data_IF_804233925547
#
_entry.id   IF_804233925547
#
_cell.length_a   1.000
_cell.length_b   1.000
_cell.length_c   1.000
_cell.angle_alpha   90.00
_cell.angle_beta   90.00
_cell.angle_gamma   90.00
#
_symmetry.space_group_name_H-M   'P 1'
#
loop_
_entity.id
_entity.type
_entity.pdbx_description
1 polymer ?
#
# COMPACT_ATOMS: atom_id res chain seq x y z
N UNK A 1 -14.31 11.37 12.30
CA UNK A 1 -13.30 10.21 11.89
C UNK A 1 -12.61 10.00 10.61
N UNK A 2 -10.80 10.44 11.05
CA UNK A 2 -10.62 9.84 8.90
C UNK A 2 -10.17 8.90 8.87
N UNK A 3 -10.33 8.48 7.55
CA UNK A 3 -9.43 6.96 7.31
C UNK A 3 -8.61 7.46 5.96
N UNK A 4 -7.20 6.77 6.54
CA UNK A 4 -6.47 6.44 5.50
C UNK A 4 -6.19 5.48 4.99
N UNK A 5 -5.91 5.58 3.49
CA UNK A 5 -5.23 3.62 3.22
C UNK A 5 -4.19 3.84 2.35
N UNK A 6 -3.17 3.23 2.59
CA UNK A 6 -1.70 2.65 1.82
C UNK A 6 -1.63 1.37 1.22
N UNK A 7 -1.50 1.71 0.05
CA UNK A 7 -2.01 0.27 -1.03
C UNK A 7 -0.52 -0.13 -1.87
N UNK A 8 0.24 -1.19 -1.28
CA UNK A 8 0.66 -1.40 -2.63
C UNK A 8 0.32 -2.58 -3.57
N UNK A 9 -0.17 -2.70 -4.71
CA UNK A 9 -0.45 -3.26 -5.61
C UNK A 9 -0.01 -4.44 -6.23
N UNK A 10 1.65 -4.41 -6.19
CA UNK A 10 2.23 -5.59 -5.87
C UNK A 10 1.24 -6.90 -5.70
N UNK A 11 1.48 -8.36 -6.41
CA UNK A 11 0.60 -9.47 -6.41
C UNK A 11 0.64 -10.09 -5.09
N UNK A 12 1.95 -9.96 -4.44
CA UNK A 12 2.34 -10.06 -2.99
C UNK A 12 2.36 -9.19 -2.17
N UNK A 13 1.85 -8.20 -2.60
CA UNK A 13 1.31 -7.12 -1.55
C UNK A 13 0.21 -7.15 -0.42
N UNK A 14 -0.55 -5.56 -0.13
CA UNK A 14 -1.72 -5.74 0.14
C UNK A 14 -2.06 -4.33 0.47
N UNK A 15 -2.29 -4.05 1.39
CA UNK A 15 -3.46 -2.82 1.96
C UNK A 15 -3.35 -2.99 3.67
N UNK A 16 -2.95 -1.44 4.05
CA UNK A 16 -3.26 -0.68 5.16
C UNK A 16 -4.18 0.20 5.70
N UNK A 17 -4.76 0.27 6.41
CA UNK A 17 -5.25 1.10 6.90
C UNK A 17 -5.32 2.12 8.51
N UNK A 18 -5.36 3.38 8.43
CA UNK A 18 -5.11 4.03 9.95
C UNK A 18 -6.71 4.88 10.12
N UNK A 19 -7.18 5.30 10.78
CA UNK A 19 -7.87 5.42 11.16
C UNK A 19 -7.16 7.07 12.11
N UNK A 20 -7.69 8.38 12.09
CA UNK A 20 -7.14 9.50 12.59
C UNK A 20 -5.52 9.59 12.15
N UNK A 21 -4.54 8.87 13.10
CA UNK A 21 -3.53 8.77 12.90
C UNK A 21 -2.88 7.41 12.28
N UNK A 22 -1.42 7.65 13.18
CA UNK A 22 -0.41 5.97 12.91
C UNK A 22 -0.80 4.90 14.28
N UNK A 23 -1.54 5.32 15.13
CA UNK A 23 -1.40 4.51 16.62
C UNK A 23 -2.07 3.37 16.42
N UNK A 24 -2.72 3.72 15.60
CA UNK A 24 -3.54 2.16 15.09
C UNK A 24 -3.76 1.75 13.54
N UNK A 25 -3.18 0.81 13.42
CA UNK A 25 -3.25 0.84 12.04
C UNK A 25 -3.26 -0.99 11.50
N UNK A 26 -4.23 -1.30 10.37
CA UNK A 26 -4.91 -2.44 10.11
C UNK A 26 -4.26 -2.82 9.15
N UNK A 27 -3.68 -4.25 9.04
CA UNK A 27 -3.07 -4.68 7.90
C UNK A 27 -3.68 -5.64 7.10
N UNK A 28 -3.15 -5.67 5.70
CA UNK A 28 -4.23 -5.94 4.86
C UNK A 28 -3.61 -6.94 3.81
N UNK A 29 -3.08 -8.58 3.69
CA UNK A 29 -2.75 -8.54 2.42
C UNK A 29 -3.67 -9.06 1.56
N UNK A 30 -3.64 -8.99 0.30
CA UNK A 30 -4.45 -9.30 -0.77
C UNK A 30 -4.77 -10.83 -0.76
N UNK A 31 -6.11 -10.56 -0.40
CA UNK A 31 -7.11 -12.03 -0.59
C UNK A 31 -7.70 -12.00 -2.14
N UNK A 32 -9.16 -12.10 -1.59
CA UNK A 32 -10.18 -11.83 -3.19
C UNK A 32 -10.53 -10.97 -3.24
N UNK A 33 -10.49 -10.14 -4.80
CA UNK A 33 -10.72 -9.06 -5.64
C UNK A 33 -12.07 -8.61 -4.80
N UNK A 34 -13.26 -9.70 -4.42
CA UNK A 34 -14.45 -9.46 -4.06
C UNK A 34 -14.25 -8.57 -3.18
N UNK A 35 -13.30 -8.99 -1.77
CA UNK A 35 -13.04 -8.83 0.00
C UNK A 35 -12.74 -7.40 -0.16
N UNK A 36 -11.85 -7.12 -1.32
CA UNK A 36 -10.98 -5.09 -1.43
C UNK A 36 -12.47 -4.58 -1.98
N UNK A 37 -12.82 -4.95 -2.96
CA UNK A 37 -14.44 -4.33 -3.45
C UNK A 37 -15.11 -4.15 -2.04
N UNK A 38 -16.16 -4.67 -1.10
CA UNK A 38 -16.77 -4.83 -0.28
C UNK A 38 -16.29 -4.14 0.65
N UNK A 39 -15.11 -4.27 1.45
CA UNK A 39 -14.41 -3.51 2.49
C UNK A 39 -14.19 -2.29 2.11
N UNK A 40 -13.93 -1.89 1.03
CA UNK A 40 -13.52 -0.21 0.29
C UNK A 40 -14.83 0.13 0.08
N UNK A 41 -16.19 -0.08 0.05
CA UNK A 41 -17.56 0.25 0.07
C UNK A 41 -18.23 0.38 1.24
N UNK A 42 -17.95 -0.48 2.61
CA UNK A 42 -18.29 -0.58 3.94
C UNK A 42 -17.30 0.85 4.23
N UNK A 43 -16.33 1.15 4.15
CA UNK A 43 -15.30 2.46 4.25
C UNK A 43 -15.83 3.51 3.77
N UNK A 44 -16.34 3.82 2.71
CA UNK A 44 -16.70 4.86 1.91
C UNK A 44 -17.94 5.45 2.33
N UNK A 45 -19.13 4.10 2.74
CA UNK A 45 -20.14 4.28 2.99
C UNK A 45 -20.45 4.55 4.70
N UNK A 46 -19.43 4.24 5.15
CA UNK A 46 -19.23 4.68 6.68
C UNK A 46 -19.79 5.88 6.95
N UNK A 47 -21.10 6.33 7.97
CA UNK A 47 -21.35 7.60 8.04
C UNK A 47 -20.16 8.49 8.99
N UNK A 48 -19.38 7.54 10.02
CA UNK A 48 -18.61 7.44 11.29
C UNK A 48 -17.17 8.40 10.61
N UNK A 49 -17.16 8.23 9.18
CA UNK A 49 -15.64 8.46 8.03
C UNK A 49 -16.29 9.90 7.98
N UNK A 50 -15.69 10.73 8.19
CA UNK A 50 -15.89 12.24 7.91
C UNK A 50 -14.66 12.48 6.35
N UNK A 51 -13.60 11.63 6.57
CA UNK A 51 -12.90 12.08 5.12
C UNK A 51 -12.15 11.01 4.80
N UNK A 52 -12.11 9.97 3.82
CA UNK A 52 -11.56 9.13 4.06
C UNK A 52 -10.56 9.78 1.73
N UNK A 53 -9.44 8.84 2.27
CA UNK A 53 -8.28 9.04 1.35
C UNK A 53 -7.44 7.88 1.07
N UNK A 54 -6.68 8.04 0.13
CA UNK A 54 -5.85 6.55 -0.47
C UNK A 54 -4.76 7.12 -1.04
N UNK A 55 -3.28 6.70 -0.42
CA UNK A 55 -2.01 6.13 -1.59
C UNK A 55 -1.91 5.29 -1.87
N UNK A 56 -1.77 5.25 -3.14
CA UNK A 56 -1.52 3.54 -3.99
C UNK A 56 0.11 3.83 -4.52
N UNK A 57 0.99 3.02 -4.38
CA UNK A 57 2.45 2.99 -5.41
C UNK A 57 1.73 2.99 -6.96
N UNK A 58 2.78 4.10 -7.15
CA UNK A 58 2.59 4.39 -8.81
C UNK A 58 3.48 3.03 -9.60
N UNK A 59 2.52 2.39 -10.25
CA UNK A 59 3.01 1.00 -11.10
C UNK A 59 4.05 2.11 -12.85
N UNK A 60 5.08 1.61 -12.80
CA UNK A 60 5.67 2.35 -13.91
C UNK A 60 5.03 1.34 -15.14
N UNK A 61 4.75 2.13 -16.46
CA UNK A 61 4.44 1.61 -17.90
C UNK A 61 5.75 0.09 -17.90
N UNK A 62 6.83 0.68 -17.48
CA UNK A 62 7.88 -0.72 -18.01
C UNK A 62 8.47 -1.04 -16.23
N UNK A 63 8.63 -2.37 -16.16
CA UNK A 63 8.63 -2.89 -14.68
C UNK A 63 10.39 -4.01 -14.87
N UNK A 64 10.75 -3.35 -16.13
CA UNK A 64 12.20 -4.04 -16.11
C UNK A 64 12.15 -5.38 -17.11
N UNK A 65 13.25 -4.99 -18.01
CA UNK A 65 13.59 -6.18 -19.36
C UNK A 65 13.56 -7.45 -18.47
N UNK A 66 13.90 -7.77 -17.55
CA UNK A 66 14.17 -9.33 -16.90
C UNK A 66 12.55 -10.22 -16.19
N UNK A 67 11.69 -8.95 -15.81
CA UNK A 67 10.44 -9.40 -15.38
C UNK A 67 9.78 -10.43 -16.82
N UNK A 68 8.90 -11.16 -16.68
CA UNK A 68 8.18 -12.33 -17.90
C UNK A 68 7.00 -11.03 -17.87
N UNK A 69 6.61 -11.29 -18.89
CA UNK A 69 5.49 -10.75 -19.51
C UNK A 69 4.06 -10.74 -18.68
N UNK A 70 4.09 -12.52 -18.54
CA UNK A 70 2.87 -12.55 -17.32
C UNK A 70 2.78 -12.06 -16.06
N UNK A 71 3.76 -11.83 -15.10
CA UNK A 71 4.03 -11.26 -14.43
C UNK A 71 3.74 -9.67 -14.23
N UNK A 72 4.59 -8.95 -15.40
CA UNK A 72 4.45 -7.57 -15.91
C UNK A 72 2.59 -7.35 -15.78
N UNK A 73 1.78 -8.15 -16.74
CA UNK A 73 0.35 -7.97 -16.69
C UNK A 73 -0.34 -8.17 -15.52
N UNK A 74 -0.31 -8.89 -14.41
CA UNK A 74 -1.01 -9.95 -13.50
C UNK A 74 -0.54 -7.99 -12.56
N UNK A 75 0.64 -7.54 -12.43
CA UNK A 75 1.09 -6.23 -11.84
C UNK A 75 -0.02 -5.11 -12.37
N UNK A 76 0.03 -4.21 -13.89
CA UNK A 76 -0.39 -4.02 -14.44
C UNK A 76 -2.69 -4.41 -14.11
N UNK A 77 -2.65 -5.34 -14.35
CA UNK A 77 -4.07 -5.46 -13.66
C UNK A 77 -4.71 -5.46 -12.52
N UNK A 78 -3.95 -5.96 -11.83
CA UNK A 78 -3.94 -5.43 -9.93
C UNK A 78 -4.11 -4.04 -9.77
N UNK A 79 -3.12 -3.35 -10.64
CA UNK A 79 -2.90 -1.48 -10.09
C UNK A 79 -4.31 -1.10 -10.95
N UNK A 80 -4.63 -1.62 -11.89
CA UNK A 80 -5.55 -0.95 -12.57
C UNK A 80 -7.43 -1.05 -11.91
N UNK A 81 -7.04 -2.57 -11.40
CA UNK A 81 -8.53 -2.84 -10.43
C UNK A 81 -8.38 -2.06 -9.27
N UNK A 82 -7.43 -1.70 -8.40
CA UNK A 82 -7.78 -1.45 -7.66
C UNK A 82 -7.92 0.51 -7.30
N UNK A 83 -7.15 0.94 -8.55
CA UNK A 83 -7.42 2.19 -8.64
C UNK A 83 -8.60 2.66 -9.25
N UNK A 84 -9.29 1.61 -9.97
CA UNK A 84 -10.41 1.26 -10.77
C UNK A 84 -11.37 1.53 -9.53
N UNK A 85 -11.35 0.88 -8.65
CA UNK A 85 -12.54 0.22 -7.56
C UNK A 85 -12.64 1.48 -6.56
N UNK A 86 -11.76 2.25 -6.10
CA UNK A 86 -11.11 3.44 -5.66
C UNK A 86 -11.91 4.38 -6.03
N UNK A 87 -11.91 4.82 -7.06
CA UNK A 87 -12.13 5.94 -8.25
C UNK A 87 -13.54 6.23 -8.73
N UNK A 88 -14.24 4.62 -8.42
CA UNK A 88 -15.73 4.47 -8.79
C UNK A 88 -15.68 4.85 -7.59
N UNK A 89 -15.92 4.22 -6.69
CA UNK A 89 -16.04 4.49 -5.23
C UNK A 89 -16.21 6.19 -4.40
N UNK A 90 -15.53 7.09 -5.22
CA UNK A 90 -15.34 8.10 -5.15
C UNK A 90 -14.47 8.53 -4.11
N UNK A 91 -13.41 7.41 -4.01
CA UNK A 91 -12.28 7.67 -2.55
C UNK A 91 -10.89 8.43 -3.49
N UNK A 92 -10.75 9.53 -2.98
CA UNK A 92 -9.62 10.02 -3.57
C UNK A 92 -8.22 8.59 -3.44
N UNK A 93 -7.33 9.29 -4.77
CA UNK A 93 -6.13 8.30 -5.08
C UNK A 93 -5.19 9.22 -5.23
N UNK A 94 -4.21 9.37 -4.27
CA UNK A 94 -2.62 9.89 -4.74
C UNK A 94 -1.58 8.60 -4.92
N UNK A 95 -1.46 8.60 -6.06
CA UNK A 95 -0.39 8.19 -6.84
C UNK A 95 1.28 8.38 -6.32
N UNK A 96 1.97 7.65 -5.51
CA UNK A 96 3.19 7.90 -4.53
C UNK A 96 4.09 6.96 -5.53
N UNK A 97 5.73 7.52 -6.42
CA UNK A 97 6.27 6.42 -6.87
C UNK A 97 7.14 5.77 -5.48
N UNK A 98 7.45 4.24 -5.99
CA UNK A 98 8.53 3.99 -4.91
C UNK A 98 9.72 4.62 -4.53
N UNK A 99 10.19 5.80 -5.11
CA UNK A 99 11.65 6.75 -5.25
C UNK A 99 11.12 7.77 -3.74
N UNK A 100 10.01 7.59 -4.07
CA UNK A 100 9.53 9.00 -2.93
C UNK A 100 9.10 7.99 -1.66
N UNK A 101 7.93 7.53 -1.15
CA UNK A 101 8.16 6.59 -0.40
C UNK A 101 9.32 5.85 0.64
N UNK A 102 10.63 5.16 -0.37
CA UNK A 102 11.52 5.05 -0.13
C UNK A 102 12.57 5.81 0.27
N UNK A 103 12.18 7.20 0.05
CA UNK A 103 13.32 8.23 0.60
C UNK A 103 13.52 8.13 2.03
N UNK A 104 14.59 8.45 2.28
CA UNK A 104 15.13 8.20 3.53
C UNK A 104 15.30 7.05 4.48
N UNK A 105 15.16 5.95 3.57
CA UNK A 105 14.90 4.61 4.46
C UNK A 105 16.83 4.18 4.04
N UNK A 106 17.01 4.13 4.66
CA UNK A 106 18.42 3.66 4.79
C UNK A 106 19.08 2.09 4.75
N UNK A 107 20.09 1.83 4.16
CA UNK A 107 20.65 0.54 3.62
C UNK A 107 19.68 -0.56 2.58
N UNK A 108 18.80 0.01 1.54
CA UNK A 108 18.25 -0.33 0.66
C UNK A 108 19.30 -0.43 -0.73
N UNK A 109 19.99 0.51 -0.62
CA UNK A 109 20.84 0.66 -2.15
C UNK A 109 21.71 -1.43 -2.23
N UNK A 110 21.78 -1.67 -3.56
CA UNK A 110 22.69 -2.99 -3.71
C UNK A 110 22.28 -3.94 -2.99
N UNK A 111 20.94 -4.36 -2.49
CA UNK A 111 19.97 -5.53 -2.46
C UNK A 111 19.88 -6.33 -3.33
N UNK A 112 19.93 -7.18 -2.95
CA UNK A 112 18.79 -8.28 -3.96
C UNK A 112 17.57 -7.88 -3.53
N UNK A 113 16.10 -8.36 -4.57
CA UNK A 113 14.77 -8.12 -4.25
C UNK A 113 14.24 -8.76 -2.94
N UNK A 114 14.49 -9.91 -2.20
CA UNK A 114 14.96 -10.56 -1.06
C UNK A 114 15.50 -9.73 -0.07
N UNK A 115 16.61 -9.52 -0.36
CA UNK A 115 17.29 -8.16 0.94
C UNK A 115 16.19 -7.19 1.21
N UNK A 116 16.21 -6.67 0.09
CA UNK A 116 15.22 -5.26 -0.09
C UNK A 116 13.89 -5.47 0.59
N UNK A 117 13.45 -6.79 0.45
CA UNK A 117 11.88 -6.35 1.02
C UNK A 117 11.70 -6.77 2.32
N UNK A 118 12.94 -7.48 3.05
CA UNK A 118 13.20 -8.02 4.32
C UNK A 118 13.75 -6.49 5.13
N UNK A 119 14.83 -5.73 4.77
CA UNK A 119 15.09 -4.63 5.18
C UNK A 119 13.66 -3.06 5.13
N UNK A 120 12.87 -3.63 4.20
CA UNK A 120 11.72 -2.77 4.33
C UNK A 120 11.02 -3.04 5.50
N UNK A 121 10.72 -4.56 5.22
CA UNK A 121 10.00 -5.15 6.91
C UNK A 121 10.44 -4.65 8.51
N UNK A 122 11.79 -4.60 8.07
CA UNK A 122 12.43 -4.14 9.17
C UNK A 122 12.59 -2.70 9.91
N UNK A 123 12.30 -1.99 8.84
CA UNK A 123 12.07 -0.69 8.74
C UNK A 123 10.49 -0.21 9.08
N UNK A 124 9.72 -0.81 8.63
CA UNK A 124 8.41 -1.02 9.12
C UNK A 124 8.00 -1.26 10.66
N UNK A 125 8.53 -2.54 10.97
CA UNK A 125 8.89 -2.60 12.48
C UNK A 125 9.08 -1.92 13.19
N UNK A 126 10.13 -1.34 12.87
CA UNK A 126 10.72 0.29 13.82
C UNK A 126 9.67 1.15 13.61
N UNK A 127 9.00 1.50 12.98
CA UNK A 127 8.47 2.26 12.60
C UNK A 127 6.67 2.43 13.78
N UNK A 128 6.66 0.93 13.31
CA UNK A 128 4.80 0.57 14.17
C UNK A 128 5.34 -0.59 15.12
N UNK A 129 6.15 -0.46 15.99
CA UNK A 129 6.86 -1.89 16.86
C UNK A 129 5.38 -2.18 17.48
N UNK A 130 3.95 -1.69 17.26
CA UNK A 130 2.82 -2.14 18.51
C UNK A 130 2.12 -2.37 17.35
N UNK A 131 2.38 -2.81 15.52
CA UNK A 131 1.79 -3.78 14.89
C UNK A 131 1.86 -4.26 14.86
N UNK A 132 0.57 -5.52 15.51
CA UNK A 132 0.56 -6.64 15.35
C UNK A 132 0.60 -7.37 13.81
N UNK A 133 1.14 -8.32 13.28
CA UNK A 133 0.81 -9.24 12.37
C UNK A 133 1.64 -8.49 10.80
N UNK A 134 2.85 -7.71 11.12
CA UNK A 134 3.21 -6.93 10.30
C UNK A 134 4.36 -8.27 9.18
N UNK A 135 3.87 -7.97 7.88
CA UNK A 135 4.51 -9.33 7.18
C UNK A 135 5.64 -8.76 5.86
N UNK A 136 6.21 -9.51 5.10
CA UNK A 136 6.75 -9.37 4.05
C UNK A 136 5.55 -8.57 3.05
N UNK A 137 4.43 -9.05 3.08
CA UNK A 137 3.15 -8.74 2.02
C UNK A 137 2.66 -7.28 2.60
N UNK A 138 2.46 -7.02 3.66
CA UNK A 138 2.27 -5.77 4.32
C UNK A 138 2.66 -4.34 4.74
N UNK A 139 4.24 -4.94 4.79
CA UNK A 139 5.45 -3.72 5.07
C UNK A 139 5.21 -2.91 4.06
N UNK A 140 5.11 -2.57 2.59
CA UNK A 140 5.39 -1.91 1.82
C UNK A 140 4.05 -0.74 1.78
N UNK A 141 2.77 -0.96 2.25
CA UNK A 141 1.75 -0.87 2.55
C UNK A 141 1.44 0.19 3.60
N UNK A 142 2.07 -0.35 5.09
CA UNK A 142 2.34 0.44 5.98
C UNK A 142 3.16 1.53 5.38
N UNK A 143 3.92 1.10 4.83
CA UNK A 143 5.40 2.64 4.77
C UNK A 143 4.94 3.71 3.46
N UNK A 144 4.07 3.39 3.09
CA UNK A 144 3.08 4.23 1.82
C UNK A 144 2.33 4.71 2.62
N UNK A 145 1.73 4.01 3.74
CA UNK A 145 1.11 4.83 4.18
C UNK A 145 1.06 6.21 5.33
N UNK A 146 2.47 5.34 5.68
CA UNK A 146 3.41 6.31 6.40
C UNK A 146 3.97 8.14 5.68
N UNK A 147 4.38 7.18 4.76
CA UNK A 147 5.43 8.36 4.18
C UNK A 147 3.56 8.99 3.52
N UNK A 148 2.52 9.29 3.10
CA UNK A 148 1.70 9.62 3.10
C UNK A 148 1.10 10.70 3.97
N UNK A 149 0.85 10.22 5.30
CA UNK A 149 0.88 11.18 6.31
C UNK A 149 1.58 11.65 6.78
N UNK A 150 2.75 11.69 6.95
CA UNK A 150 3.73 12.68 6.91
C UNK A 150 4.39 13.47 5.80
N UNK A 151 3.53 14.14 4.96
CA UNK A 151 3.37 14.81 3.52
C UNK A 151 2.42 15.21 3.15
N UNK A 152 1.20 15.10 4.08
CA UNK A 152 0.12 15.46 4.19
C UNK A 152 -0.26 16.62 5.10
#
# INVERSE_FOLDING_TARGET
MKCFIGIDPGVSGGYAIAFDDLTSVQLHPWGDECEFVHHMRELSENPDIDLIESAVEKVPPFVGKSIPSSSSFKLGYNYGFLVGVLRALQVPVTLIKPQEWQKGLGGLQGLTSQKRKKALRDHADRFFPQVKGLTLKTADAVLILRHFLLNT
#
